data_IF_557724174436
#
_entry.id   IF_557724174436
#
_cell.length_a   1.000
_cell.length_b   1.000
_cell.length_c   1.000
_cell.angle_alpha   90.00
_cell.angle_beta   90.00
_cell.angle_gamma   90.00
#
_symmetry.space_group_name_H-M   'P 1'
#
loop_
_entity.id
_entity.type
_entity.pdbx_description
1 polymer ?
#
# COMPACT_ATOMS: atom_id res chain seq x y z
N UNK A 1 19.17 8.25 17.22
CA UNK A 1 18.39 6.92 16.67
C UNK A 1 17.11 7.18 17.15
N UNK A 2 16.94 7.69 18.43
CA UNK A 2 15.31 7.58 19.01
C UNK A 2 14.28 8.75 18.37
N UNK A 3 15.16 9.63 17.82
CA UNK A 3 14.57 10.67 16.96
C UNK A 3 14.21 10.31 15.53
N UNK A 4 14.52 9.02 15.02
CA UNK A 4 14.66 8.66 13.49
C UNK A 4 13.36 7.84 13.49
N UNK A 5 13.48 7.21 14.89
CA UNK A 5 11.70 6.27 15.21
C UNK A 5 10.92 7.16 15.02
N UNK A 6 10.58 8.08 15.69
CA UNK A 6 9.47 8.81 15.82
C UNK A 6 9.34 9.61 14.85
N UNK A 7 9.58 10.40 13.71
CA UNK A 7 9.61 11.09 12.76
C UNK A 7 9.29 9.84 11.72
N UNK A 8 9.87 8.49 11.08
CA UNK A 8 8.90 7.47 11.07
C UNK A 8 7.71 7.72 11.15
N UNK A 9 7.43 7.37 11.66
CA UNK A 9 5.97 7.07 13.02
C UNK A 9 4.94 8.78 12.37
N UNK A 10 5.83 9.79 12.53
CA UNK A 10 4.73 10.54 12.04
C UNK A 10 4.28 10.51 10.72
N UNK A 11 5.84 9.88 9.69
CA UNK A 11 5.54 9.92 8.07
C UNK A 11 4.46 9.32 7.94
N UNK A 12 3.98 7.83 8.43
CA UNK A 12 2.90 6.84 8.69
C UNK A 12 1.41 7.77 8.96
N UNK A 13 1.66 8.22 10.26
CA UNK A 13 0.70 9.27 10.62
C UNK A 13 0.16 10.16 9.46
N UNK A 14 0.72 10.60 8.04
CA UNK A 14 0.50 11.48 7.62
C UNK A 14 -0.79 11.31 6.83
N UNK A 15 -2.11 12.30 6.71
CA UNK A 15 -3.17 12.13 6.32
C UNK A 15 -3.62 11.58 5.00
N UNK A 16 -2.55 12.05 4.28
CA UNK A 16 -2.19 11.67 2.87
C UNK A 16 -1.94 10.27 3.04
N UNK A 17 -0.85 9.39 3.83
CA UNK A 17 -0.42 8.36 3.54
C UNK A 17 -1.78 7.46 3.81
N UNK A 18 -2.32 8.16 5.09
CA UNK A 18 -3.03 6.53 5.59
C UNK A 18 -4.11 6.55 4.36
N UNK A 19 -4.84 7.90 3.73
CA UNK A 19 -5.61 7.76 2.75
C UNK A 19 -5.50 6.81 1.76
N UNK A 20 -3.82 6.89 1.11
CA UNK A 20 -3.50 6.05 0.50
C UNK A 20 -3.66 4.76 0.72
N UNK A 21 -3.21 4.09 1.95
CA UNK A 21 -3.27 2.87 2.83
C UNK A 21 -4.38 2.46 2.55
N UNK A 22 -5.85 2.78 3.32
CA UNK A 22 -6.86 2.75 2.74
C UNK A 22 -7.37 2.58 1.04
N UNK A 23 -7.38 3.17 0.23
CA UNK A 23 -7.95 3.23 -1.35
C UNK A 23 -6.56 1.61 -1.46
N UNK A 24 -6.02 1.45 -0.99
CA UNK A 24 -5.08 -0.07 -1.22
C UNK A 24 -5.57 -0.87 -0.34
N UNK A 25 -5.44 -0.65 0.51
CA UNK A 25 -6.70 -1.96 1.20
C UNK A 25 -8.02 -2.73 0.21
N UNK A 26 -8.66 -1.88 -0.16
CA UNK A 26 -9.99 -1.41 -0.68
C UNK A 26 -9.71 -2.85 -2.38
N UNK A 27 -8.53 -2.03 -2.80
CA UNK A 27 -8.13 -2.72 -4.22
C UNK A 27 -7.41 -3.74 -3.72
N UNK A 28 -6.59 -4.22 -2.39
CA UNK A 28 -6.38 -5.38 -2.61
C UNK A 28 -7.33 -6.60 -2.11
N UNK A 29 -8.39 -6.17 -1.38
CA UNK A 29 -9.24 -6.87 -1.15
C UNK A 29 -10.14 -7.36 -2.32
N UNK A 30 -10.70 -6.63 -2.95
CA UNK A 30 -10.85 -6.83 -4.49
C UNK A 30 -9.78 -7.53 -5.27
N UNK A 31 -8.87 -7.71 -5.57
CA UNK A 31 -8.07 -8.18 -6.09
C UNK A 31 -8.05 -9.64 -5.36
N UNK A 32 -8.02 -10.04 -4.34
CA UNK A 32 -7.62 -11.51 -3.59
C UNK A 32 -9.09 -12.25 -3.73
N UNK A 33 -10.27 -11.15 -3.81
CA UNK A 33 -11.37 -11.67 -3.76
C UNK A 33 -11.59 -12.72 -4.96
N UNK A 34 -11.22 -11.81 -5.83
CA UNK A 34 -11.00 -12.55 -7.58
C UNK A 34 -10.06 -13.76 -7.71
N UNK A 35 -10.65 -14.99 -8.20
CA UNK A 35 -9.34 -16.28 -8.62
C UNK A 35 -8.97 -15.90 -9.72
N UNK A 36 -7.67 -16.33 -9.28
CA UNK A 36 -6.31 -15.79 -10.24
C UNK A 36 -6.15 -14.69 -10.27
N UNK A 37 -6.61 -13.35 -9.96
CA UNK A 37 -5.67 -12.36 -9.52
C UNK A 37 -4.66 -12.29 -8.36
N UNK A 38 -3.73 -13.08 -8.53
CA UNK A 38 -2.71 -13.00 -7.26
C UNK A 38 -2.41 -11.88 -6.69
N UNK A 39 -1.94 -11.53 -5.41
CA UNK A 39 -1.11 -10.80 -5.18
C UNK A 39 0.56 -10.05 -6.13
N UNK A 40 0.69 -11.14 -6.34
CA UNK A 40 1.15 -11.02 -7.79
C UNK A 40 1.01 -9.76 -9.21
N UNK A 41 -0.27 -10.16 -9.17
CA UNK A 41 -1.05 -9.37 -10.23
C UNK A 41 -1.12 -7.71 -9.39
N UNK A 42 -1.57 -8.06 -8.47
CA UNK A 42 -2.12 -6.35 -7.65
C UNK A 42 -0.70 -5.89 -7.43
N UNK A 43 0.33 -6.28 -7.17
CA UNK A 43 1.10 -4.93 -7.40
C UNK A 43 1.95 -4.83 -8.71
N UNK A 44 1.50 -5.51 -9.37
CA UNK A 44 2.23 -5.29 -11.22
C UNK A 44 1.71 -4.09 -11.64
N UNK A 45 0.07 -3.90 -11.07
CA UNK A 45 -1.37 -2.86 -11.46
C UNK A 45 -0.78 -1.64 -11.03
N UNK A 46 -0.63 -1.61 -9.68
CA UNK A 46 0.37 -0.48 -8.88
C UNK A 46 1.34 0.10 -9.03
N UNK A 47 1.78 -0.74 -9.61
CA UNK A 47 3.96 -0.33 -9.93
C UNK A 47 3.56 1.20 -11.03
N UNK A 48 3.14 1.28 -12.01
CA UNK A 48 2.54 2.09 -12.39
C UNK A 48 2.46 3.62 -11.76
N UNK A 49 1.04 3.10 -11.21
CA UNK A 49 0.29 4.11 -10.19
C UNK A 49 1.80 5.35 -9.10
N UNK A 50 2.45 3.72 -8.80
CA UNK A 50 3.06 4.31 -7.69
C UNK A 50 4.48 5.02 -8.20
N UNK A 51 5.14 4.88 -8.94
CA UNK A 51 5.95 5.71 -10.03
C UNK A 51 5.78 7.03 -10.00
N UNK A 52 4.65 7.59 -9.87
CA UNK A 52 4.31 9.09 -9.79
C UNK A 52 3.89 9.43 -8.66
N UNK A 53 4.17 8.59 -7.18
CA UNK A 53 3.93 8.95 -5.62
C UNK A 53 5.37 9.01 -4.90
N UNK A 54 5.11 9.75 -4.35
CA UNK A 54 6.44 9.80 -3.29
C UNK A 54 7.51 8.58 -2.78
N UNK A 55 8.05 8.50 -2.22
CA UNK A 55 8.06 6.75 -1.44
C UNK A 55 7.41 6.43 -0.97
N UNK A 56 7.39 7.39 0.49
CA UNK A 56 6.64 6.54 1.08
C UNK A 56 5.09 6.04 1.53
N UNK A 57 3.86 6.75 0.57
CA UNK A 57 3.19 6.46 0.75
C UNK A 57 2.84 5.51 -1.04
N UNK A 58 4.16 5.16 -1.84
CA UNK A 58 3.99 4.25 -2.89
C UNK A 58 4.44 3.06 -2.09
N UNK A 59 5.39 3.07 -1.45
CA UNK A 59 5.92 1.75 -0.53
C UNK A 59 4.94 0.91 0.47
N UNK A 60 4.09 2.36 0.76
CA UNK A 60 2.35 1.97 1.69
C UNK A 60 1.56 0.84 1.26
N UNK A 61 1.43 1.97 -0.50
CA UNK A 61 0.17 1.08 -1.01
C UNK A 61 0.25 -0.19 -1.45
N UNK A 62 1.79 -0.48 -1.95
CA UNK A 62 2.31 -1.59 -2.51
C UNK A 62 2.08 -2.73 -1.55
N UNK A 63 2.53 -2.47 0.10
CA UNK A 63 2.33 -3.54 1.07
C UNK A 63 0.72 -3.83 1.38
N UNK A 64 0.19 -2.68 1.76
CA UNK A 64 -1.29 -2.34 1.60
C UNK A 64 -1.91 -3.40 1.03
N UNK A 65 -1.95 -3.48 -0.41
CA UNK A 65 -2.28 -3.97 -1.14
C UNK A 65 -2.11 -5.18 -1.41
N UNK A 66 -1.02 -5.76 -1.17
CA UNK A 66 -0.16 -6.95 -1.62
C UNK A 66 -0.93 -7.90 0.03
N UNK A 67 -0.94 -7.27 0.61
CA UNK A 67 -1.70 -7.94 1.86
C UNK A 67 -2.57 -8.18 2.16
N UNK A 68 -3.56 -7.29 1.85
CA UNK A 68 -4.94 -7.40 1.92
C UNK A 68 -5.23 -8.42 0.72
N UNK A 69 -4.45 -8.16 -0.60
CA UNK A 69 -4.76 -9.37 -1.69
C UNK A 69 -4.63 -11.14 -1.21
N UNK A 70 -3.58 -11.03 -0.14
CA UNK A 70 -3.40 -12.52 0.40
C UNK A 70 -4.39 -12.99 1.17
N UNK A 71 -5.09 -12.40 2.15
CA UNK A 71 -6.05 -12.43 3.02
C UNK A 71 -7.22 -12.32 2.97
N UNK A 72 -7.19 -12.04 1.76
CA UNK A 72 -9.05 -11.73 1.24
C UNK A 72 -9.53 -12.88 0.64
#
# INVERSE_FOLDING_TARGET
>A
MSGVLAQAFWLVFDPYVLWVIFASAIFGLFVGAVPGLTATMATALLVPVTFFMPPVPAIASIVTATAMAIFA
#
